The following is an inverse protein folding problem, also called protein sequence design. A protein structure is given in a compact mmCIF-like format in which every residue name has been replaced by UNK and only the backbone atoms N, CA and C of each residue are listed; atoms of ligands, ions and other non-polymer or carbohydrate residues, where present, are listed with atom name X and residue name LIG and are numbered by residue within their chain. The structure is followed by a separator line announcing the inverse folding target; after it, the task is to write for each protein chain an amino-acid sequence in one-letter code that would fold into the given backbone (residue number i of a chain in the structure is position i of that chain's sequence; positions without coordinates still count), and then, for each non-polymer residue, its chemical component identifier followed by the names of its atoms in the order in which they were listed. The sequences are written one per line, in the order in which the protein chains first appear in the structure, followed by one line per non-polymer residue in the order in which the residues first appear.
data_IF_044669041161
#
_entry.id   IF_044669041161
#
_cell.length_a   1.000
_cell.length_b   1.000
_cell.length_c   1.000
_cell.angle_alpha   90.00
_cell.angle_beta   90.00
_cell.angle_gamma   90.00
#
_symmetry.space_group_name_H-M   'P 1'
#
loop_
_entity.id
_entity.type
_entity.pdbx_description
1 polymer ?
#
# COMPACT_ATOMS: atom_id res chain seq x y z
N UNK A 1 -5.99 -9.31 1.51
CA UNK A 1 -5.85 -7.57 0.94
C UNK A 1 -4.68 -7.23 0.68
N UNK A 2 -3.51 -8.14 0.91
CA UNK A 2 -2.40 -8.18 0.31
C UNK A 2 -2.02 -8.47 -1.54
N UNK A 3 -3.38 -9.42 -1.56
CA UNK A 3 -2.95 -10.36 -2.65
C UNK A 3 -4.36 -8.97 -3.88
N UNK A 4 -5.26 -8.57 -3.68
CA UNK A 4 -6.35 -7.63 -4.64
C UNK A 4 -4.81 -6.35 -4.96
N UNK A 5 -4.14 -6.04 -3.69
CA UNK A 5 -3.27 -4.93 -4.26
C UNK A 5 -2.21 -5.00 -5.06
N UNK A 6 -1.49 -6.32 -4.62
CA UNK A 6 -0.61 -6.95 -5.62
C UNK A 6 -1.13 -7.53 -7.02
N UNK A 7 -2.44 -7.64 -7.34
CA UNK A 7 -3.50 -7.75 -8.84
C UNK A 7 -3.43 -6.19 -9.44
N UNK A 8 -3.61 -5.13 -8.33
CA UNK A 8 -4.15 -4.23 -9.04
C UNK A 8 -2.33 -3.22 -9.63
N UNK A 9 -1.30 -3.40 -8.16
CA UNK A 9 -0.70 -3.21 -9.19
C UNK A 9 0.74 -4.09 -10.28
N UNK A 10 0.01 -5.21 -9.75
CA UNK A 10 0.62 -6.61 -11.19
C UNK A 10 1.85 -6.57 -10.65
N UNK A 11 2.24 -6.62 -9.25
CA UNK A 11 3.80 -6.63 -8.36
C UNK A 11 3.58 -7.55 -7.36
N UNK A 12 4.39 -8.38 -6.86
CA UNK A 12 4.86 -8.96 -5.85
C UNK A 12 4.81 -8.57 -4.52
N UNK A 13 5.04 -9.17 -3.79
CA UNK A 13 5.48 -8.35 -2.40
C UNK A 13 6.86 -8.65 -2.18
N UNK A 14 7.54 -7.34 -2.00
CA UNK A 14 9.18 -7.49 -2.07
C UNK A 14 9.47 -6.89 -3.57
N UNK A 15 8.46 -6.55 -4.12
CA UNK A 15 8.61 -6.18 -5.58
C UNK A 15 8.67 -4.78 -5.72
N UNK A 16 9.54 -3.98 -6.83
CA UNK A 16 9.23 -2.91 -7.13
C UNK A 16 8.31 -2.76 -8.67
N UNK A 17 7.74 -1.78 -8.86
CA UNK A 17 7.13 -1.68 -10.10
C UNK A 17 8.03 -1.52 -11.07
N UNK A 18 7.44 -1.92 -12.32
CA UNK A 18 8.21 -1.70 -13.49
C UNK A 18 9.05 -0.11 -14.45
N UNK A 19 7.62 0.35 -13.90
CA UNK A 19 8.07 2.16 -14.02
C UNK A 19 8.93 2.83 -12.44
N UNK A 20 9.08 2.06 -12.07
CA UNK A 20 9.93 2.70 -10.53
C UNK A 20 8.99 3.59 -8.93
N UNK A 21 7.33 3.61 -9.67
CA UNK A 21 6.60 4.43 -8.70
C UNK A 21 6.31 3.73 -7.65
N UNK A 22 6.36 2.53 -7.98
CA UNK A 22 5.38 1.99 -6.35
C UNK A 22 6.22 0.86 -5.90
N UNK A 23 6.79 0.43 -4.74
CA UNK A 23 7.29 -0.68 -3.97
C UNK A 23 6.04 -1.53 -2.73
N UNK A 24 6.11 -2.38 -3.67
CA UNK A 24 5.35 -3.03 -2.58
C UNK A 24 5.77 -3.69 -1.34
N UNK A 25 5.92 -3.76 -0.39
CA UNK A 25 6.75 -4.15 0.97
C UNK A 25 5.75 -5.07 1.97
N UNK A 26 5.42 -6.08 2.42
CA UNK A 26 4.93 -6.61 3.75
C UNK A 26 5.55 -6.65 4.63
N UNK A 27 5.16 -5.97 5.24
CA UNK A 27 6.02 -6.13 7.00
C UNK A 27 4.80 -6.85 7.74
N UNK A 28 5.44 -7.30 9.27
CA UNK A 28 4.61 -8.51 9.58
C UNK A 28 3.83 -7.34 10.94
N UNK A 29 4.63 -6.10 11.38
CA UNK A 29 4.13 -5.07 11.85
C UNK A 29 4.71 -3.71 12.35
N UNK A 30 3.57 -2.96 11.89
CA UNK A 30 3.86 -1.50 11.84
C UNK A 30 3.75 -1.04 13.34
N UNK A 31 3.05 -1.42 14.18
CA UNK A 31 3.01 -0.71 15.82
C UNK A 31 1.62 -0.69 15.96
N UNK A 32 1.16 -0.45 14.81
CA UNK A 32 -0.35 0.28 15.07
C UNK A 32 -1.54 -1.02 14.97
N UNK A 33 -1.74 -1.97 15.72
CA UNK A 33 -2.85 -2.56 15.72
C UNK A 33 -4.23 -2.39 15.99
N UNK A 34 -4.15 -1.35 16.34
CA UNK A 34 -5.27 -0.54 16.82
C UNK A 34 -6.17 0.11 15.60
N UNK A 35 -5.48 0.11 15.06
CA UNK A 35 -5.88 0.75 13.42
C UNK A 35 -5.78 0.07 12.30
N UNK A 36 -5.57 -1.32 12.28
CA UNK A 36 -5.65 -2.34 11.27
C UNK A 36 -6.63 -2.64 10.20
N UNK A 37 -7.23 -1.96 9.35
CA UNK A 37 -5.81 -2.19 8.02
C UNK A 37 -5.32 -0.89 7.93
N UNK A 38 -3.83 -1.44 8.02
CA UNK A 38 -3.13 0.00 8.21
C UNK A 38 -1.68 0.06 7.16
N UNK A 39 -1.49 0.79 6.17
CA UNK A 39 -0.53 0.73 5.51
C UNK A 39 0.38 2.40 5.25
N UNK A 40 1.67 1.60 5.23
CA UNK A 40 2.76 2.80 5.44
C UNK A 40 3.19 3.56 3.96
N UNK A 41 2.70 4.45 3.45
CA UNK A 41 3.37 5.26 2.26
C UNK A 41 3.81 6.41 2.00
N UNK A 42 5.44 6.31 2.00
CA UNK A 42 6.60 7.55 2.06
C UNK A 42 6.40 8.04 3.33
N UNK A 43 6.68 7.02 4.54
CA UNK A 43 6.94 7.15 5.31
C UNK A 43 5.62 7.61 6.17
N UNK A 44 3.90 7.64 5.61
CA UNK A 44 3.06 8.39 6.09
C UNK A 44 2.18 7.20 6.12
N UNK A 45 1.66 6.99 7.42
CA UNK A 45 0.67 5.58 7.83
C UNK A 45 -0.61 5.83 7.69
N UNK A 46 -1.44 5.18 7.28
CA UNK A 46 -2.55 5.39 6.90
C UNK A 46 -3.18 4.11 8.01
N UNK A 47 -4.40 4.38 8.57
CA UNK A 47 -4.91 3.29 9.37
C UNK A 47 -6.25 3.36 8.73
N UNK A 48 -6.95 2.61 9.62
CA UNK A 48 -8.59 2.19 9.00
C UNK A 48 -9.24 2.55 7.46
N UNK A 49 -8.12 1.70 6.66
CA UNK A 49 -8.00 1.41 5.19
C UNK A 49 -9.24 0.68 4.52
N UNK A 50 -9.78 0.72 3.94
CA UNK A 50 -10.84 0.52 2.71
C UNK A 50 -10.34 0.25 1.18
N UNK A 51 -10.62 -0.73 0.64
CA UNK A 51 -10.19 -0.68 -0.88
C UNK A 51 -9.91 0.82 -1.45
N UNK A 52 -11.30 1.34 -1.66
CA UNK A 52 -11.57 2.59 -1.98
C UNK A 52 -10.35 3.26 -1.47
N UNK A 53 -10.31 3.78 -0.15
CA UNK A 53 -9.02 4.28 0.53
C UNK A 53 -7.71 4.35 -0.18
N UNK A 54 -7.44 2.98 0.01
CA UNK A 54 -5.99 2.36 -0.58
C UNK A 54 -6.24 3.23 -2.42
N UNK A 55 -7.47 2.91 -3.03
CA UNK A 55 -7.25 3.24 -4.49
C UNK A 55 -7.06 4.77 -4.61
N UNK A 56 -7.71 5.56 -3.41
CA UNK A 56 -7.26 7.23 -4.21
C UNK A 56 -6.19 7.32 -3.56
N UNK A 57 -5.39 6.59 -2.29
CA UNK A 57 -3.72 6.86 -1.94
C UNK A 57 -3.23 6.62 -2.62
N UNK A 58 -3.01 5.66 -3.64
CA UNK A 58 -2.57 5.19 -5.15
C UNK A 58 -2.72 6.56 -5.66
N UNK A 59 -4.02 6.57 -6.62
CA UNK A 59 -4.28 8.10 -7.00
C UNK A 59 -3.60 9.04 -7.06
N UNK A 60 -3.50 9.78 -5.57
CA UNK A 60 -2.86 10.93 -5.15
C UNK A 60 -1.26 10.47 -5.30
N UNK A 61 -0.86 9.45 -5.63
CA UNK A 61 0.73 9.64 -5.49
C UNK A 61 0.79 9.29 -6.76
N UNK A 62 0.35 8.74 -7.88
CA UNK A 62 0.67 8.82 -8.85
C UNK A 62 0.57 10.14 -10.29
N UNK A 63 -0.66 10.55 -9.56
CA UNK A 63 -0.39 12.55 -9.77
C UNK A 63 0.72 13.53 -9.19
N UNK A 64 1.36 12.87 -8.53
CA UNK A 64 2.15 14.22 -7.90
C UNK A 64 3.63 13.96 -8.28
#
# INVERSE_FOLDING_TARGET
MEEWLSRELGIKSGETDARGHFSLETVACLGCCSLAPVMSVNGRVYGKLDRKGIVKILKEYENK
#
